data_IF_395883566369
#
_entry.id   IF_395883566369
#
_cell.length_a   1.000
_cell.length_b   1.000
_cell.length_c   1.000
_cell.angle_alpha   90.00
_cell.angle_beta   90.00
_cell.angle_gamma   90.00
#
_symmetry.space_group_name_H-M   'P 1'
#
loop_
_entity.id
_entity.type
_entity.pdbx_description
1 polymer ?
#
# COMPACT_ATOMS: atom_id res chain seq x y z
N UNK A 1 42.55 1.42 -3.68
CA UNK A 1 42.98 2.56 -5.29
C UNK A 1 41.69 2.58 -6.15
N UNK A 2 41.69 3.80 -6.14
CA UNK A 2 40.69 4.17 -6.86
C UNK A 2 40.54 3.65 -8.16
N UNK A 3 39.59 2.81 -8.88
CA UNK A 3 39.13 2.29 -9.94
C UNK A 3 39.29 3.18 -11.49
N UNK A 4 40.56 3.64 -11.58
CA UNK A 4 41.66 3.12 -12.49
C UNK A 4 43.30 3.31 -12.19
N UNK A 5 43.37 3.45 -10.81
CA UNK A 5 44.42 3.70 -10.55
C UNK A 5 44.93 5.10 -10.64
N UNK A 6 44.29 5.71 -10.97
CA UNK A 6 44.62 7.40 -10.49
C UNK A 6 44.80 8.15 -9.24
N UNK A 7 45.83 8.92 -9.19
CA UNK A 7 46.68 9.46 -8.78
C UNK A 7 46.55 11.08 -8.22
N UNK A 8 45.64 11.43 -7.78
CA UNK A 8 45.54 13.28 -7.50
C UNK A 8 45.26 13.57 -6.29
N UNK A 9 46.41 14.37 -6.04
CA UNK A 9 46.06 15.12 -4.57
C UNK A 9 44.82 15.64 -3.88
N UNK A 10 44.83 16.76 -5.22
CA UNK A 10 43.26 17.51 -5.34
C UNK A 10 41.82 16.71 -5.05
N UNK A 11 42.12 15.54 -5.89
CA UNK A 11 41.03 14.95 -6.18
C UNK A 11 41.03 13.90 -4.41
N UNK A 12 41.46 13.25 -4.28
CA UNK A 12 41.92 12.84 -2.87
C UNK A 12 41.37 13.75 -1.47
N UNK A 13 41.84 15.02 -1.84
CA UNK A 13 41.52 16.02 -0.57
C UNK A 13 39.81 16.35 -0.89
N UNK A 14 38.92 16.39 -1.73
CA UNK A 14 38.34 16.32 -1.83
C UNK A 14 37.23 15.48 -1.65
N UNK A 15 37.49 14.35 -1.87
CA UNK A 15 36.67 12.56 -1.83
C UNK A 15 37.04 12.76 -0.61
N UNK A 16 37.90 13.15 0.21
CA UNK A 16 37.76 13.23 1.70
C UNK A 16 36.70 14.02 2.67
N UNK A 17 36.60 15.30 1.61
CA UNK A 17 35.52 16.11 2.36
C UNK A 17 33.76 15.28 2.26
N UNK A 18 33.91 14.93 0.93
CA UNK A 18 32.82 14.05 0.07
C UNK A 18 32.25 12.99 1.26
N UNK A 19 33.14 12.07 1.83
CA UNK A 19 33.05 10.79 2.84
C UNK A 19 32.47 11.24 4.04
N UNK A 20 33.36 12.60 4.71
CA UNK A 20 33.40 12.85 5.76
C UNK A 20 32.68 14.11 6.45
N UNK A 21 32.25 14.48 5.62
CA UNK A 21 31.21 15.68 5.65
C UNK A 21 29.73 15.18 6.30
N UNK A 22 29.16 15.92 7.22
CA UNK A 22 27.64 15.99 7.37
C UNK A 22 26.79 16.60 7.05
N UNK A 23 27.23 17.89 6.07
CA UNK A 23 26.59 18.54 5.42
C UNK A 23 26.51 18.36 3.62
N UNK A 24 25.13 18.78 3.09
CA UNK A 24 24.71 18.45 2.19
C UNK A 24 25.61 19.30 1.35
N UNK A 25 25.69 20.75 1.38
CA UNK A 25 26.44 21.81 0.32
C UNK A 25 27.59 21.52 0.43
N UNK A 26 28.26 20.79 1.28
CA UNK A 26 29.79 20.18 1.10
C UNK A 26 29.71 19.60 0.73
N UNK A 27 29.17 18.49 0.74
CA UNK A 27 29.00 16.84 -0.45
C UNK A 27 28.77 17.61 -1.10
N UNK A 28 27.73 18.54 -1.63
CA UNK A 28 27.76 18.76 -3.18
C UNK A 28 29.11 19.46 -3.70
N UNK A 29 29.45 20.37 -3.17
CA UNK A 29 30.99 21.04 -4.19
C UNK A 29 31.96 19.62 -4.03
N UNK A 30 32.05 19.57 -3.20
CA UNK A 30 33.17 18.03 -3.27
C UNK A 30 32.66 17.34 -4.24
N UNK A 31 31.50 16.66 -4.56
CA UNK A 31 31.22 16.10 -6.01
C UNK A 31 31.40 16.99 -6.92
N UNK A 32 31.30 18.15 -7.22
CA UNK A 32 31.33 18.91 -8.20
C UNK A 32 32.53 18.94 -8.59
N UNK A 33 33.32 19.02 -7.42
CA UNK A 33 34.91 19.63 -7.90
C UNK A 33 35.77 18.57 -8.18
N UNK A 34 35.17 17.22 -7.18
CA UNK A 34 35.68 16.21 -7.74
C UNK A 34 35.49 16.02 -9.58
N UNK A 35 34.26 15.84 -9.97
CA UNK A 35 33.87 15.46 -11.40
C UNK A 35 34.95 16.52 -12.10
N UNK A 36 34.73 17.98 -11.80
CA UNK A 36 35.65 18.85 -12.88
C UNK A 36 37.02 18.27 -13.41
N UNK A 37 37.94 17.58 -12.09
CA UNK A 37 39.03 16.98 -12.14
C UNK A 37 38.82 15.56 -13.08
N UNK A 38 37.98 14.92 -12.88
CA UNK A 38 37.77 14.13 -13.52
C UNK A 38 37.54 14.02 -15.19
N UNK A 39 36.56 14.85 -15.52
CA UNK A 39 36.31 16.06 -16.91
C UNK A 39 37.84 15.68 -17.48
N UNK A 40 38.39 17.22 -16.73
CA UNK A 40 39.38 17.52 -17.49
C UNK A 40 40.80 16.34 -17.69
N UNK A 41 40.96 15.79 -16.50
CA UNK A 41 42.15 15.02 -16.44
C UNK A 41 41.80 13.15 -17.47
N UNK A 42 40.64 13.13 -17.33
CA UNK A 42 40.17 11.69 -18.39
C UNK A 42 40.41 10.43 -18.01
N UNK A 43 40.93 10.19 -16.32
CA UNK A 43 41.24 9.11 -16.14
C UNK A 43 40.85 7.55 -16.63
N UNK A 44 39.48 7.74 -17.14
CA UNK A 44 39.06 6.71 -17.51
C UNK A 44 38.00 7.31 -19.10
N UNK A 45 38.43 6.88 -19.93
CA UNK A 45 38.22 7.54 -21.73
C UNK A 45 36.48 6.50 -21.58
N UNK A 46 35.05 6.97 -21.84
CA UNK A 46 34.25 6.43 -21.80
C UNK A 46 33.51 6.00 -23.46
N UNK A 47 34.03 5.43 -23.94
CA UNK A 47 33.84 5.10 -24.86
C UNK A 47 32.84 4.60 -25.55
N UNK A 48 31.89 4.48 -24.75
CA UNK A 48 30.67 3.63 -25.22
C UNK A 48 29.05 3.73 -23.54
N UNK A 49 28.46 3.88 -23.82
CA UNK A 49 27.35 3.61 -23.55
C UNK A 49 26.47 2.54 -23.78
N UNK A 50 25.76 1.67 -22.89
CA UNK A 50 25.06 0.70 -22.87
C UNK A 50 23.47 1.68 -23.49
N UNK A 51 22.84 1.38 -24.28
CA UNK A 51 21.71 1.91 -24.44
C UNK A 51 20.31 0.54 -24.17
N UNK A 52 19.62 0.72 -23.14
CA UNK A 52 18.59 -0.26 -23.13
C UNK A 52 16.69 0.20 -23.37
N UNK A 53 16.93 -0.59 -24.15
CA UNK A 53 15.37 -0.14 -24.71
C UNK A 53 14.24 -0.89 -24.28
N UNK A 54 12.91 -0.38 -23.53
CA UNK A 54 12.13 -0.78 -23.08
C UNK A 54 10.70 -0.66 -23.57
N UNK A 55 10.40 -2.25 -24.36
CA UNK A 55 9.07 -1.72 -25.06
C UNK A 55 7.76 -1.94 -24.07
N UNK A 56 6.85 -1.04 -24.33
CA UNK A 56 5.27 -1.19 -23.42
C UNK A 56 4.43 -0.94 -23.34
N UNK A 57 3.14 -1.16 -23.77
CA UNK A 57 2.01 -0.78 -23.81
C UNK A 57 1.12 0.41 -23.63
N UNK A 58 1.12 1.48 -24.59
CA UNK A 58 0.74 2.44 -24.07
C UNK A 58 -1.02 3.07 -24.46
N UNK A 59 -1.21 1.57 -25.52
CA UNK A 59 -2.73 1.48 -25.93
C UNK A 59 -3.74 0.99 -24.59
N UNK A 60 -3.13 0.26 -24.02
CA UNK A 60 -4.20 -0.48 -23.36
C UNK A 60 -3.91 0.33 -21.62
N UNK A 61 -2.91 0.12 -21.40
CA UNK A 61 -2.07 0.62 -20.00
C UNK A 61 -1.62 2.11 -19.87
N UNK A 62 -1.94 3.09 -18.51
CA UNK A 62 -1.80 4.16 -18.22
C UNK A 62 -0.65 3.86 -17.09
N UNK A 63 0.13 4.92 -16.60
CA UNK A 63 0.41 4.92 -15.46
C UNK A 63 1.90 4.66 -15.61
N UNK A 64 2.60 4.38 -16.35
CA UNK A 64 4.06 3.99 -16.66
C UNK A 64 5.32 5.25 -16.23
N UNK A 65 6.22 4.63 -15.68
CA UNK A 65 6.84 5.91 -15.08
C UNK A 65 8.37 5.45 -15.12
N UNK A 66 9.41 6.56 -15.99
CA UNK A 66 10.55 6.22 -16.06
C UNK A 66 11.25 7.00 -15.39
N UNK A 67 11.62 6.43 -14.42
CA UNK A 67 12.66 6.65 -13.33
C UNK A 67 13.92 6.97 -13.55
N UNK A 68 14.81 7.70 -12.95
CA UNK A 68 16.00 8.18 -13.43
C UNK A 68 17.07 6.94 -13.47
N UNK A 69 16.81 5.61 -13.00
CA UNK A 69 18.20 4.78 -12.83
C UNK A 69 18.07 3.82 -13.73
N UNK A 70 16.66 2.67 -13.80
CA UNK A 70 16.64 2.27 -14.45
C UNK A 70 15.07 2.06 -16.03
N UNK A 71 14.86 3.16 -16.61
CA UNK A 71 14.01 3.43 -17.25
C UNK A 71 12.66 3.16 -16.90
N UNK A 72 11.92 2.26 -17.49
CA UNK A 72 10.77 2.12 -17.19
C UNK A 72 9.84 0.74 -16.79
N UNK A 73 10.65 -0.54 -16.63
CA UNK A 73 10.65 -1.74 -16.03
C UNK A 73 11.14 -1.47 -14.92
N UNK A 74 10.79 -0.60 -13.75
CA UNK A 74 11.02 -0.21 -12.40
C UNK A 74 9.74 -0.60 -11.12
N UNK A 75 9.62 -0.70 -10.44
CA UNK A 75 9.07 -0.24 -8.92
C UNK A 75 7.91 0.85 -9.62
N UNK A 76 8.20 1.63 -9.81
CA UNK A 76 7.42 2.66 -10.05
C UNK A 76 6.32 2.48 -11.07
N UNK A 77 6.41 1.96 -12.05
CA UNK A 77 5.96 1.69 -12.98
C UNK A 77 5.22 0.36 -12.37
N UNK A 78 5.14 -0.61 -11.67
CA UNK A 78 4.59 -1.86 -11.03
C UNK A 78 3.64 -1.19 -9.91
N UNK A 79 3.77 -0.23 -9.68
CA UNK A 79 3.04 0.68 -8.44
C UNK A 79 2.10 1.40 -9.06
N UNK A 80 2.04 1.93 -10.26
CA UNK A 80 1.36 3.12 -10.39
C UNK A 80 0.20 2.49 -12.13
N UNK A 81 1.34 1.38 -12.96
CA UNK A 81 0.36 1.09 -13.82
C UNK A 81 -0.77 0.62 -14.17
N UNK A 82 -1.74 0.81 -14.44
CA UNK A 82 -3.32 1.18 -14.54
C UNK A 82 -3.69 0.73 -15.97
N UNK A 83 -4.75 -0.05 -16.23
CA UNK A 83 -5.48 -0.27 -17.16
C UNK A 83 -6.22 1.32 -17.24
N UNK A 84 -6.25 1.48 -18.71
CA UNK A 84 -6.67 2.66 -19.09
C UNK A 84 -8.66 2.35 -18.66
N UNK A 85 -9.49 3.63 -18.72
CA UNK A 85 -10.96 3.36 -18.38
C UNK A 85 -11.50 2.94 -19.87
N UNK A 86 -10.83 2.86 -20.92
CA UNK A 86 -11.44 2.33 -22.21
C UNK A 86 -11.32 0.87 -22.05
N UNK A 87 -10.98 -0.03 -21.49
CA UNK A 87 -10.20 -0.87 -20.85
C UNK A 87 -10.73 -1.17 -19.53
N UNK A 88 -11.57 -0.82 -19.02
CA UNK A 88 -12.19 -1.19 -18.07
C UNK A 88 -11.53 -1.01 -16.35
N UNK A 89 -10.27 -0.40 -16.77
CA UNK A 89 -9.70 0.32 -15.61
C UNK A 89 -10.20 1.47 -14.56
N UNK A 90 -9.82 1.85 -13.60
CA UNK A 90 -8.25 2.46 -13.34
C UNK A 90 -7.97 0.77 -12.56
N UNK A 91 -8.95 0.10 -12.08
CA UNK A 91 -8.64 -0.97 -10.98
C UNK A 91 -8.60 -2.54 -11.93
N UNK A 92 -7.33 -3.32 -11.85
CA UNK A 92 -7.66 -4.67 -12.25
C UNK A 92 -6.47 -4.46 -13.30
N UNK A 93 -6.73 -6.19 -13.68
CA UNK A 93 -6.02 -6.05 -15.05
C UNK A 93 -4.33 -7.06 -14.61
N UNK A 94 -3.95 -7.67 -15.92
CA UNK A 94 -2.54 -7.88 -15.62
C UNK A 94 -1.52 -7.34 -16.91
N UNK A 95 -0.97 -6.73 -15.69
CA UNK A 95 0.56 -5.98 -16.59
C UNK A 95 1.47 -6.89 -16.73
N UNK A 96 1.70 -6.93 -17.90
CA UNK A 96 3.01 -8.06 -18.23
C UNK A 96 4.40 -7.12 -19.27
N UNK A 97 5.79 -7.55 -18.54
CA UNK A 97 6.91 -6.76 -19.29
C UNK A 97 7.81 -7.97 -19.44
N UNK A 98 9.10 -8.04 -20.14
CA UNK A 98 9.92 -8.89 -20.29
C UNK A 98 10.68 -8.73 -19.30
N UNK A 99 11.44 -9.95 -18.83
CA UNK A 99 12.61 -10.88 -17.83
C UNK A 99 13.50 -11.44 -18.38
N UNK A 100 14.76 -11.66 -17.61
CA UNK A 100 16.03 -12.34 -17.89
C UNK A 100 15.10 -13.80 -17.56
N UNK A 101 15.06 -13.46 -16.23
CA UNK A 101 14.73 -14.80 -15.57
C UNK A 101 13.60 -14.80 -13.79
N UNK A 102 13.43 -15.61 -13.68
CA UNK A 102 12.75 -15.28 -12.33
C UNK A 102 13.71 -15.71 -10.96
N UNK A 103 13.96 -14.87 -10.30
CA UNK A 103 15.17 -14.59 -9.17
C UNK A 103 14.82 -15.68 -7.91
N UNK A 104 15.76 -16.03 -7.38
CA UNK A 104 15.85 -16.68 -5.89
C UNK A 104 15.43 -15.90 -5.18
N UNK A 105 14.36 -16.42 -4.01
CA UNK A 105 13.54 -15.01 -3.01
C UNK A 105 14.23 -15.10 -2.35
N UNK A 106 15.56 -15.63 -2.18
CA UNK A 106 16.93 -15.18 -0.97
C UNK A 106 17.40 -13.82 -1.75
N UNK A 107 16.53 -12.45 -1.86
CA UNK A 107 17.50 -11.38 -1.72
C UNK A 107 18.56 -11.03 -1.42
N UNK A 108 19.64 -11.60 -0.53
CA UNK A 108 20.62 -12.05 0.40
C UNK A 108 21.71 -12.00 -0.26
N UNK A 109 21.33 -13.96 -1.49
CA UNK A 109 22.51 -13.52 -2.26
C UNK A 109 23.70 -13.22 -3.21
N UNK A 110 22.90 -12.02 -4.17
CA UNK A 110 22.82 -11.42 -4.62
C UNK A 110 22.06 -9.91 -5.14
N UNK A 111 23.52 -9.41 -5.24
CA UNK A 111 22.72 -7.29 -5.60
C UNK A 111 21.97 -7.25 -6.71
N UNK A 112 22.51 -7.83 -7.34
CA UNK A 112 21.82 -7.14 -9.18
C UNK A 112 21.14 -8.21 -10.19
N UNK A 113 20.32 -8.34 -10.53
CA UNK A 113 19.61 -8.07 -11.50
C UNK A 113 18.06 -7.40 -12.09
N UNK A 114 17.27 -7.70 -13.27
CA UNK A 114 16.26 -7.04 -13.71
C UNK A 114 15.24 -8.27 -12.69
N UNK A 115 15.73 -9.16 -12.39
CA UNK A 115 14.96 -10.62 -11.71
C UNK A 115 14.94 -10.00 -10.73
N UNK A 116 15.68 -9.50 -9.84
CA UNK A 116 16.13 -8.89 -8.47
C UNK A 116 14.98 -7.20 -8.05
N UNK A 117 15.09 -6.60 -9.17
CA UNK A 117 13.57 -5.86 -9.26
C UNK A 117 12.32 -6.23 -9.10
N UNK A 118 11.69 -7.58 -9.09
CA UNK A 118 10.80 -8.30 -8.50
C UNK A 118 10.55 -8.31 -7.35
N UNK A 119 11.88 -8.42 -6.45
CA UNK A 119 11.86 -8.14 -5.18
C UNK A 119 11.70 -7.11 -4.33
N UNK A 120 12.20 -5.79 -5.14
CA UNK A 120 11.81 -4.43 -4.59
C UNK A 120 9.63 -4.57 -4.66
N UNK A 121 9.48 -5.04 -5.10
CA UNK A 121 7.86 -5.23 -4.86
C UNK A 121 7.24 -5.60 -3.47
N UNK A 122 8.28 -6.52 -3.41
CA UNK A 122 7.64 -7.85 -1.99
C UNK A 122 8.14 -7.07 -0.45
N UNK A 123 9.20 -6.02 -0.73
CA UNK A 123 10.21 -5.39 0.72
C UNK A 123 9.40 -4.03 0.05
N UNK A 124 9.38 -3.99 1.46
CA UNK A 124 9.77 -2.14 1.76
C UNK A 124 10.88 -1.36 2.31
N UNK A 125 11.56 -0.68 2.72
CA UNK A 125 12.55 -0.07 3.17
C UNK A 125 11.99 1.46 3.95
N UNK A 126 12.93 2.32 4.72
CA UNK A 126 12.63 3.30 5.62
C UNK A 126 12.65 4.30 4.39
N UNK A 127 13.54 4.56 3.77
CA UNK A 127 12.92 5.45 2.38
C UNK A 127 12.90 4.97 1.40
N UNK A 128 12.32 5.06 0.07
CA UNK A 128 12.47 4.98 -1.02
C UNK A 128 12.84 5.85 -2.40
N UNK A 129 13.73 5.80 -3.39
CA UNK A 129 14.15 6.73 -4.08
C UNK A 129 12.86 6.64 -5.29
N UNK A 130 12.66 8.40 -5.38
CA UNK A 130 11.25 8.44 -5.89
C UNK A 130 12.08 8.40 -7.31
N UNK A 131 11.30 8.33 -8.82
CA UNK A 131 11.41 9.00 -10.03
C UNK A 131 12.02 9.67 -10.46
N UNK A 132 12.39 10.88 -9.61
CA UNK A 132 13.41 11.75 -9.61
C UNK A 132 14.62 11.36 -9.40
N UNK A 133 14.71 10.41 -8.69
CA UNK A 133 16.08 9.93 -8.18
C UNK A 133 16.19 10.61 -6.48
N UNK A 134 15.05 11.36 -6.23
CA UNK A 134 14.98 12.28 -4.67
C UNK A 134 15.10 10.95 -3.61
N UNK A 135 15.37 11.24 -2.50
CA UNK A 135 14.56 10.47 -1.35
C UNK A 135 13.32 10.57 -1.03
N UNK A 136 12.24 9.25 -1.00
CA UNK A 136 10.98 9.83 -0.68
C UNK A 136 10.79 9.16 0.83
N UNK A 137 10.02 9.77 1.79
CA UNK A 137 9.68 8.79 2.98
C UNK A 137 8.96 8.16 2.76
N UNK A 138 8.56 6.82 3.50
CA UNK A 138 8.28 5.57 3.29
C UNK A 138 7.87 4.45 4.68
N UNK A 139 8.40 4.04 4.85
CA UNK A 139 8.08 3.10 6.04
C UNK A 139 8.73 4.28 7.76
N UNK A 140 9.48 5.31 6.84
CA UNK A 140 10.18 6.45 7.77
C UNK A 140 9.20 7.68 7.39
N UNK A 141 8.41 7.81 8.27
CA UNK A 141 7.54 9.12 8.32
C UNK A 141 8.78 10.44 8.00
N UNK A 142 9.37 10.56 8.86
CA UNK A 142 10.55 11.53 9.21
C UNK A 142 11.85 10.70 9.79
N UNK A 143 13.18 11.64 9.42
CA UNK A 143 14.69 11.29 10.55
C UNK A 143 15.25 12.62 10.80
N UNK A 144 15.89 12.53 11.75
CA UNK A 144 16.88 13.25 11.95
C UNK A 144 18.07 12.71 12.69
N UNK A 145 19.08 13.31 11.78
CA UNK A 145 20.59 12.96 12.09
C UNK A 145 21.13 14.00 13.08
N UNK A 146 21.85 13.57 13.94
CA UNK A 146 22.98 14.26 14.97
C UNK A 146 24.01 13.94 15.00
N UNK A 147 24.94 15.06 15.31
CA UNK A 147 26.05 14.34 16.04
C UNK A 147 26.55 14.73 17.28
N UNK A 148 27.66 14.61 17.89
CA UNK A 148 28.21 14.94 19.20
C UNK A 148 28.18 16.56 19.20
N UNK A 149 28.50 17.39 18.60
CA UNK A 149 28.42 19.15 18.68
C UNK A 149 27.04 19.41 18.58
N UNK A 150 25.56 18.35 18.13
CA UNK A 150 24.50 18.95 17.79
C UNK A 150 23.62 18.12 19.66
N UNK A 151 24.61 16.98 19.93
CA UNK A 151 23.75 16.31 20.91
C UNK A 151 25.07 15.59 21.80
N UNK A 152 25.51 15.85 23.08
CA UNK A 152 26.36 15.13 23.91
C UNK A 152 26.04 14.34 23.99
N UNK A 153 25.34 13.30 24.39
CA UNK A 153 24.98 11.99 24.64
C UNK A 153 25.93 11.43 23.32
N UNK A 154 25.60 11.72 22.05
CA UNK A 154 25.93 10.78 21.09
C UNK A 154 27.57 10.68 21.42
N UNK A 155 28.45 9.44 21.26
CA UNK A 155 29.74 10.08 21.38
C UNK A 155 30.63 10.93 20.13
N UNK A 156 31.64 11.46 20.50
CA UNK A 156 32.66 12.38 19.68
C UNK A 156 32.61 11.76 18.18
N UNK A 157 33.18 12.09 17.21
CA UNK A 157 32.42 10.97 15.75
C UNK A 157 32.27 10.57 15.77
N UNK A 158 30.64 10.39 16.13
CA UNK A 158 29.70 9.59 15.92
C UNK A 158 28.52 10.78 14.98
N UNK A 159 27.48 9.79 14.13
CA UNK A 159 26.61 10.07 14.26
C UNK A 159 25.06 9.12 14.53
N UNK A 160 24.64 9.75 14.86
CA UNK A 160 22.58 8.91 15.21
C UNK A 160 21.56 9.71 14.12
N UNK A 161 21.24 8.44 13.42
CA UNK A 161 19.56 8.96 12.90
C UNK A 161 18.85 8.43 13.49
N UNK A 162 17.73 9.13 14.38
CA UNK A 162 16.28 9.02 14.71
C UNK A 162 15.48 8.94 13.64
N UNK A 163 14.67 7.81 13.36
CA UNK A 163 13.38 7.71 12.61
C UNK A 163 12.37 7.85 13.37
N UNK A 164 11.27 8.41 12.97
CA UNK A 164 9.64 7.54 13.22
C UNK A 164 9.05 7.15 11.98
N UNK A 165 8.70 6.09 12.53
CA UNK A 165 8.03 4.78 11.65
C UNK A 165 6.65 4.98 11.22
N UNK A 166 6.06 4.69 10.31
CA UNK A 166 4.78 4.68 9.82
C UNK A 166 3.91 3.38 11.04
N UNK A 167 2.45 4.40 11.39
CA UNK A 167 1.81 3.31 12.91
C UNK A 167 0.76 1.80 12.02
N UNK A 168 0.49 2.35 10.90
CA UNK A 168 -0.74 1.53 10.01
C UNK A 168 0.12 0.41 8.99
N UNK A 169 1.73 0.29 9.47
CA UNK A 169 2.46 -0.82 8.68
C UNK A 169 2.05 -1.81 9.03
N UNK A 170 1.93 -2.69 8.02
CA UNK A 170 1.69 -4.43 8.34
C UNK A 170 2.20 -5.38 7.46
N UNK A 171 3.00 -6.42 8.17
CA UNK A 171 3.16 -7.57 7.10
C UNK A 171 1.88 -8.44 6.21
N UNK A 172 2.09 -8.63 5.17
CA UNK A 172 1.40 -9.80 4.47
C UNK A 172 0.65 -10.53 5.16
N UNK A 173 0.98 -11.50 6.30
CA UNK A 173 -0.12 -12.00 7.36
C UNK A 173 -0.84 -11.17 8.49
N UNK A 174 -0.79 -10.30 8.26
CA UNK A 174 -1.44 -8.89 8.91
C UNK A 174 -1.13 -9.00 10.43
N UNK A 175 0.66 -9.24 10.54
CA UNK A 175 1.38 -8.95 11.69
C UNK A 175 1.47 -7.69 11.91
N UNK A 176 1.73 -6.66 12.71
CA UNK A 176 2.56 -5.47 13.06
C UNK A 176 3.82 -5.27 12.01
N UNK A 177 4.34 -4.12 11.47
CA UNK A 177 5.08 -4.08 10.89
C UNK A 177 5.74 -2.99 11.88
N UNK A 178 6.97 -3.16 12.62
CA UNK A 178 7.24 -2.12 13.69
C UNK A 178 8.86 -2.08 13.72
N UNK A 179 9.24 -0.66 14.16
CA UNK A 179 10.63 -0.13 14.58
C UNK A 179 11.72 -1.58 14.83
N UNK A 180 11.34 -2.18 15.58
CA UNK A 180 11.92 -3.93 16.09
C UNK A 180 12.32 -4.81 14.55
N UNK A 181 11.26 -4.81 13.93
CA UNK A 181 11.83 -5.49 12.43
C UNK A 181 12.70 -4.97 11.64
N UNK A 182 12.55 -3.23 11.64
CA UNK A 182 14.03 -2.86 10.96
C UNK A 182 15.35 -2.59 11.68
N UNK A 183 15.58 -2.76 13.19
CA UNK A 183 16.42 -2.82 13.78
C UNK A 183 17.10 -3.87 13.85
N UNK A 184 16.24 -5.25 13.88
CA UNK A 184 16.59 -6.59 13.82
C UNK A 184 17.25 -6.77 12.26
N UNK A 185 16.30 -6.29 11.50
CA UNK A 185 17.12 -6.25 10.16
C UNK A 185 18.26 -5.73 9.65
N UNK A 186 18.48 -4.51 10.28
CA UNK A 186 19.85 -3.50 9.75
C UNK A 186 21.06 -4.77 10.84
N UNK A 187 20.89 -5.31 11.89
CA UNK A 187 21.37 -5.90 13.35
C UNK A 187 21.69 -7.47 12.08
N UNK A 188 20.88 -7.97 11.59
CA UNK A 188 21.13 -8.55 10.71
C UNK A 188 21.84 -9.01 9.54
N UNK A 189 21.71 -8.21 8.84
CA UNK A 189 22.49 -7.75 8.02
C UNK A 189 23.95 -7.50 8.44
N UNK A 190 24.75 -6.43 9.32
CA UNK A 190 25.53 -6.43 9.44
C UNK A 190 26.68 -7.38 10.42
N UNK A 191 25.59 -8.33 10.67
CA UNK A 191 26.17 -9.30 11.49
C UNK A 191 26.42 -10.73 10.95
N UNK A 192 25.40 -10.43 9.47
CA UNK A 192 26.07 -11.85 8.34
C UNK A 192 27.03 -11.78 7.38
N UNK A 193 28.21 -12.66 7.57
CA UNK A 193 29.18 -12.44 6.50
C UNK A 193 29.05 -12.96 5.76
N UNK A 194 29.28 -11.92 4.43
CA UNK A 194 29.02 -12.91 3.09
C UNK A 194 27.44 -12.10 2.93
N UNK A 195 26.43 -11.30 3.53
CA UNK A 195 25.38 -10.74 2.76
C UNK A 195 25.89 -9.50 2.37
N UNK A 196 25.81 -9.20 1.17
CA UNK A 196 26.06 -7.80 0.52
C UNK A 196 25.21 -6.82 0.83
N UNK A 197 23.96 -6.96 1.61
CA UNK A 197 23.16 -5.84 2.13
C UNK A 197 24.11 -5.63 3.83
N UNK A 198 24.68 -5.92 3.78
CA UNK A 198 25.93 -5.86 5.16
C UNK A 198 26.90 -5.00 4.95
N UNK A 199 27.79 -5.00 3.67
CA UNK A 199 29.08 -4.51 3.38
C UNK A 199 29.54 -2.90 3.62
N UNK A 200 28.39 -2.66 3.81
CA UNK A 200 28.34 -0.49 4.19
C UNK A 200 27.44 -0.39 5.00
N UNK A 201 27.59 -1.66 6.17
CA UNK A 201 26.95 -1.30 7.41
C UNK A 201 28.36 -1.76 8.59
N UNK A 202 29.42 -1.47 7.87
CA UNK A 202 31.34 -1.76 8.42
C UNK A 202 30.89 -0.31 9.56
N UNK A 203 30.84 0.59 8.99
CA UNK A 203 30.66 1.71 10.83
C UNK A 203 29.39 1.40 11.80
N UNK A 204 28.38 0.99 10.97
CA UNK A 204 26.88 0.87 11.97
C UNK A 204 27.60 0.50 13.34
N UNK A 205 27.36 0.91 14.60
CA UNK A 205 27.68 0.26 15.55
C UNK A 205 26.23 -0.58 16.08
N UNK A 206 25.18 0.15 15.89
CA UNK A 206 24.07 -0.79 16.56
C UNK A 206 22.63 0.48 15.57
N UNK A 207 21.66 -0.84 15.29
CA UNK A 207 20.26 -0.05 15.80
C UNK A 207 19.18 -0.71 16.69
N UNK A 208 18.78 0.07 17.14
CA UNK A 208 17.47 -0.23 18.03
C UNK A 208 16.18 0.40 18.24
N UNK A 209 14.91 0.20 18.39
CA UNK A 209 14.08 0.61 18.77
C UNK A 209 13.26 0.64 19.95
N UNK A 210 13.83 2.16 20.54
CA UNK A 210 12.96 2.20 22.09
C UNK A 210 11.27 2.08 22.42
N UNK A 211 10.99 2.26 20.79
CA UNK A 211 9.50 1.76 20.93
C UNK A 211 9.17 1.44 19.42
N UNK A 212 7.96 1.04 19.69
CA UNK A 212 7.44 0.29 18.42
C UNK A 212 7.70 1.09 16.57
N UNK A 213 7.71 2.42 16.86
CA UNK A 213 7.35 3.19 15.93
C UNK A 213 8.49 4.02 16.29
N UNK A 214 9.61 4.21 16.93
CA UNK A 214 10.99 5.08 16.82
C UNK A 214 12.13 3.83 16.64
N UNK A 215 12.95 4.07 15.40
CA UNK A 215 14.51 3.34 15.08
C UNK A 215 15.47 4.70 15.50
N UNK A 216 16.52 4.01 16.37
CA UNK A 216 17.33 4.74 16.61
C UNK A 216 18.75 4.21 15.97
N UNK A 217 19.37 4.03 15.07
CA UNK A 217 20.89 4.04 14.25
C UNK A 217 22.02 4.78 14.67
N UNK A 218 22.93 4.27 15.13
CA UNK A 218 24.17 4.37 15.84
C UNK A 218 25.30 4.43 14.55
N UNK A 219 26.13 5.03 13.99
CA UNK A 219 27.66 4.94 13.15
C UNK A 219 28.51 5.54 14.37
N UNK A 220 29.75 4.92 14.04
CA UNK A 220 31.14 5.54 14.53
C UNK A 220 31.96 6.21 13.78
N UNK A 221 31.04 7.16 12.64
CA UNK A 221 31.86 8.01 12.06
C UNK A 221 30.89 8.68 11.66
N UNK A 222 31.28 10.26 11.16
CA UNK A 222 30.30 11.56 11.01
C UNK A 222 30.68 10.93 9.26
N UNK A 223 29.17 11.55 8.58
CA UNK A 223 29.25 10.76 7.07
C UNK A 223 27.77 11.26 6.67
N UNK A 224 27.46 12.07 6.01
CA UNK A 224 26.10 12.18 5.19
C UNK A 224 25.58 11.57 4.24
N UNK A 225 26.67 10.57 3.55
CA UNK A 225 26.06 9.05 3.25
C UNK A 225 25.89 7.84 3.88
N UNK A 226 25.88 7.95 5.90
CA UNK A 226 25.28 6.98 6.40
C UNK A 226 24.14 7.21 6.22
N UNK A 227 23.33 7.96 5.98
CA UNK A 227 21.61 8.07 5.36
C UNK A 227 21.29 6.61 4.15
N UNK A 228 22.17 7.17 3.67
CA UNK A 228 21.50 6.03 1.98
C UNK A 228 22.43 4.32 2.45
N UNK A 229 23.20 4.54 3.26
CA UNK A 229 23.82 2.82 3.86
C UNK A 229 22.64 1.94 4.52
N UNK A 230 21.76 2.49 5.08
CA UNK A 230 20.45 2.05 5.51
C UNK A 230 19.21 2.53 5.37
N UNK A 231 19.03 3.76 4.52
CA UNK A 231 17.87 4.00 4.35
C UNK A 231 17.18 2.93 2.91
N UNK A 232 17.66 2.13 2.13
CA UNK A 232 16.69 1.46 1.19
C UNK A 232 17.08 0.03 1.22
N UNK A 233 17.53 -0.28 2.98
CA UNK A 233 17.54 -2.01 2.81
C UNK A 233 16.30 -2.31 2.97
N UNK A 234 15.92 -3.60 2.49
CA UNK A 234 14.83 -4.07 2.54
C UNK A 234 14.73 -4.97 4.55
N UNK A 235 13.30 -4.66 4.55
CA UNK A 235 12.76 -4.71 6.48
C UNK A 235 12.59 -6.21 6.14
N UNK A 236 13.19 -7.26 7.13
CA UNK A 236 12.45 -8.28 7.65
C UNK A 236 11.74 -8.59 8.75
N UNK A 237 10.75 -9.62 8.59
CA UNK A 237 10.25 -10.18 9.39
C UNK A 237 10.89 -10.68 10.58
N UNK A 238 10.94 -10.00 11.89
CA UNK A 238 11.52 -10.82 13.37
C UNK A 238 11.29 -12.20 13.31
N UNK A 239 9.69 -12.64 13.40
CA UNK A 239 8.71 -13.31 13.83
C UNK A 239 9.28 -14.35 12.76
N UNK A 240 9.31 -13.97 11.55
CA UNK A 240 9.13 -14.60 10.12
C UNK A 240 10.69 -15.38 10.02
N UNK A 241 11.75 -14.88 10.49
CA UNK A 241 13.58 -14.94 10.68
C UNK A 241 13.70 -15.70 12.01
N UNK A 242 12.61 -16.25 13.19
CA UNK A 242 12.90 -16.92 13.94
C UNK A 242 13.81 -18.13 14.38
N UNK A 243 13.98 -18.65 12.95
CA UNK A 243 14.75 -20.13 13.04
C UNK A 243 15.88 -19.73 11.75
N UNK A 244 16.16 -18.42 11.15
CA UNK A 244 17.28 -17.74 10.75
C UNK A 244 18.45 -16.86 11.39
N UNK A 245 19.47 -17.21 11.15
CA UNK A 245 20.11 -16.54 12.03
C UNK A 245 21.46 -16.07 10.78
N UNK A 246 22.19 -14.73 11.73
CA UNK A 246 23.36 -14.65 10.58
C UNK A 246 24.26 -15.40 10.29
N UNK A 247 24.58 -16.35 10.35
CA UNK A 247 25.65 -17.81 10.47
C UNK A 247 24.97 -18.67 9.05
N UNK A 248 23.42 -18.86 9.30
CA UNK A 248 22.65 -19.53 8.13
C UNK A 248 22.22 -18.86 7.11
N UNK A 249 21.87 -17.52 6.95
CA UNK A 249 20.87 -17.03 5.92
C UNK A 249 21.27 -17.19 4.96
N UNK A 250 22.19 -17.97 4.11
CA UNK A 250 22.49 -18.45 2.92
C UNK A 250 21.65 -19.67 2.49
N UNK A 251 20.99 -20.38 3.45
CA UNK A 251 20.05 -21.72 3.43
C UNK A 251 18.68 -21.03 3.32
N UNK A 252 18.33 -19.46 3.93
CA UNK A 252 17.53 -19.09 3.52
C UNK A 252 16.63 -19.12 2.42
N UNK A 253 15.49 -19.16 1.70
CA UNK A 253 14.87 -19.19 0.64
C UNK A 253 13.12 -19.24 0.74
N UNK A 254 12.63 -18.09 0.96
CA UNK A 254 11.27 -18.94 1.23
C UNK A 254 10.32 -19.23 0.20
N UNK A 255 9.57 -20.32 1.37
CA UNK A 255 8.57 -20.84 0.22
C UNK A 255 7.82 -19.70 -0.18
N UNK A 256 7.29 -19.43 -1.44
CA UNK A 256 6.13 -18.50 -1.99
C UNK A 256 4.98 -17.81 -1.60
N UNK A 257 4.36 -19.62 -1.13
CA UNK A 257 3.05 -19.60 -0.03
C UNK A 257 3.11 -19.36 1.41
N UNK A 258 4.21 -19.35 1.67
CA UNK A 258 4.18 -18.65 3.37
C UNK A 258 5.25 -17.78 3.78
N UNK A 259 5.44 -16.88 2.39
CA UNK A 259 6.86 -15.57 2.87
C UNK A 259 5.88 -15.04 3.76
N UNK A 260 6.58 -14.11 4.20
CA UNK A 260 6.05 -12.98 4.88
C UNK A 260 7.22 -11.52 4.24
N UNK A 261 6.01 -11.13 3.66
CA UNK A 261 6.70 -9.53 3.20
C UNK A 261 5.89 -8.57 3.36
N UNK A 262 6.48 -7.25 3.13
CA UNK A 262 5.61 -5.81 3.20
C UNK A 262 5.35 -5.15 2.00
N UNK A 263 5.73 -5.66 1.03
CA UNK A 263 5.77 -4.69 -0.20
C UNK A 263 4.10 -4.61 -0.45
N UNK A 264 3.92 -3.34 -1.90
CA UNK A 264 2.44 -3.48 -2.58
C UNK A 264 1.86 -5.00 -3.18
N UNK A 265 3.30 -6.24 -3.34
CA UNK A 265 2.93 -7.02 -4.16
C UNK A 265 3.23 -8.44 -3.36
N UNK A 266 2.60 -9.40 -3.09
CA UNK A 266 3.09 -10.53 -3.05
C UNK A 266 3.34 -11.48 -4.29
N UNK A 267 3.93 -12.95 -4.06
CA UNK A 267 4.56 -13.84 -4.89
C UNK A 267 3.36 -14.37 -5.08
N UNK A 268 2.78 -14.59 -6.61
CA UNK A 268 1.87 -15.71 -6.47
C UNK A 268 2.14 -16.76 -7.65
N UNK A 269 2.88 -17.29 -8.38
CA UNK A 269 2.73 -17.89 -9.38
C UNK A 269 4.38 -17.94 -10.03
N UNK A 270 4.98 -19.39 -10.61
CA UNK A 270 5.99 -18.98 -11.35
C UNK A 270 5.63 -20.32 -12.01
N UNK A 271 6.02 -20.29 -13.51
CA UNK A 271 6.98 -21.44 -14.60
C UNK A 271 8.70 -21.63 -14.30
N UNK A 272 9.26 -22.26 -14.35
CA UNK A 272 10.36 -22.71 -14.52
C UNK A 272 10.58 -21.94 -15.87
N UNK A 273 11.39 -21.49 -16.32
CA UNK A 273 11.82 -20.72 -17.70
C UNK A 273 10.42 -19.99 -18.61
N UNK A 274 9.88 -20.01 -17.90
CA UNK A 274 8.23 -19.33 -18.23
C UNK A 274 8.29 -17.44 -17.70
N UNK A 275 7.94 -18.27 -16.66
CA UNK A 275 7.09 -16.45 -15.84
C UNK A 275 7.07 -16.40 -14.60
N UNK A 276 7.70 -15.47 -13.89
CA UNK A 276 7.29 -15.00 -12.40
C UNK A 276 5.85 -14.03 -12.21
N UNK A 277 4.73 -14.17 -11.43
CA UNK A 277 4.05 -13.74 -10.84
C UNK A 277 3.78 -13.03 -9.88
N UNK A 278 3.33 -11.93 -9.49
CA UNK A 278 2.84 -11.12 -8.75
C UNK A 278 1.29 -10.52 -8.71
N UNK A 279 0.94 -11.00 -7.66
CA UNK A 279 -0.40 -10.50 -6.90
C UNK A 279 -0.44 -9.30 -6.04
N UNK A 280 -1.49 -8.14 -6.07
CA UNK A 280 -1.61 -7.11 -5.62
C UNK A 280 -1.58 -7.55 -3.39
N UNK A 281 -1.10 -7.41 -2.86
CA UNK A 281 -0.84 -7.07 -1.70
C UNK A 281 -2.07 -6.52 -0.53
N UNK A 282 -3.22 -7.56 -0.28
CA UNK A 282 -4.60 -6.81 0.10
C UNK A 282 -4.46 -5.96 1.57
N UNK A 283 -2.93 -6.40 2.04
CA UNK A 283 -2.77 -5.67 3.46
C UNK A 283 -1.78 -4.48 2.98
N UNK A 284 -1.42 -4.15 2.33
CA UNK A 284 -0.40 -3.19 1.89
C UNK A 284 -0.47 -1.41 2.93
N UNK A 285 0.24 -1.40 3.42
CA UNK A 285 -0.15 0.34 4.20
C UNK A 285 -0.38 1.56 3.22
N UNK A 286 -0.05 1.24 2.13
CA UNK A 286 -0.03 2.33 1.18
C UNK A 286 -1.14 1.99 0.33
N UNK A 287 -1.85 1.03 0.25
CA UNK A 287 -3.34 0.67 -0.50
C UNK A 287 -4.01 1.83 -0.67
N UNK A 288 -4.61 2.44 -1.95
CA UNK A 288 -5.72 3.00 -2.12
C UNK A 288 -6.89 2.64 -1.35
N UNK A 289 -7.20 3.14 -0.54
CA UNK A 289 -8.38 2.96 0.48
C UNK A 289 -9.76 3.23 -0.41
N UNK A 290 -10.35 2.36 -0.44
CA UNK A 290 -11.55 2.38 -1.14
C UNK A 290 -13.03 2.21 -0.08
N UNK A 291 -13.81 3.33 -0.02
CA UNK A 291 -15.24 3.55 1.11
C UNK A 291 -15.99 2.24 1.36
N UNK A 292 -16.57 1.42 2.19
CA UNK A 292 -17.36 0.47 2.51
C UNK A 292 -18.00 0.83 1.30
N UNK A 293 -18.67 -0.49 0.86
CA UNK A 293 -19.58 -0.73 0.31
C UNK A 293 -21.17 -1.04 0.93
N UNK A 294 -21.96 -0.03 0.68
CA UNK A 294 -23.68 -0.87 0.94
C UNK A 294 -24.67 -1.21 0.25
N UNK A 295 -25.75 -1.65 0.41
CA UNK A 295 -26.47 -2.22 -0.34
C UNK A 295 -27.84 -0.37 0.03
N UNK A 296 -28.88 -0.39 -0.80
CA UNK A 296 -29.93 0.05 0.27
C UNK A 296 -31.32 -0.72 -0.10
N UNK A 297 -31.56 -1.28 0.99
CA UNK A 297 -32.58 -2.03 1.21
C UNK A 297 -33.58 -1.15 1.18
N UNK A 298 -34.66 -2.01 0.61
CA UNK A 298 -36.30 -0.97 0.32
C UNK A 298 -36.76 -0.85 1.72
N UNK A 299 -37.64 0.42 1.64
CA UNK A 299 -38.60 0.60 2.99
C UNK A 299 -39.50 -0.74 2.80
N UNK A 300 -39.91 -0.51 4.31
CA UNK A 300 -40.61 -1.98 4.73
C UNK A 300 -41.97 -1.46 5.71
N UNK A 301 -43.06 -2.14 5.34
CA UNK A 301 -44.21 -2.26 5.98
C UNK A 301 -44.46 -3.75 6.86
N UNK A 302 -44.73 -3.37 8.13
CA UNK A 302 -45.30 -4.79 9.20
C UNK A 302 -46.13 -4.45 9.81
N UNK A 303 -47.11 -5.52 10.32
CA UNK A 303 -48.27 -5.48 11.49
C UNK A 303 -47.56 -5.60 12.71
N UNK A 304 -47.86 -4.38 13.31
CA UNK A 304 -47.86 -4.40 14.93
C UNK A 304 -48.00 -5.81 15.88
N UNK A 305 -47.20 -6.61 16.77
CA UNK A 305 -46.70 -6.97 17.33
C UNK A 305 -46.73 -8.75 16.55
N UNK A 306 -46.44 -8.67 15.55
CA UNK A 306 -45.50 -9.38 14.93
C UNK A 306 -44.09 -9.61 14.90
N UNK A 307 -43.57 -10.86 14.68
CA UNK A 307 -42.14 -11.18 14.76
C UNK A 307 -41.33 -11.46 13.43
N UNK A 308 -40.19 -11.84 13.70
CA UNK A 308 -39.05 -11.84 12.73
C UNK A 308 -38.88 -11.30 11.59
N UNK A 309 -39.05 -9.93 11.64
CA UNK A 309 -38.85 -8.66 10.95
C UNK A 309 -37.25 -8.20 11.37
N UNK A 310 -36.53 -7.82 10.13
CA UNK A 310 -34.68 -7.31 10.04
C UNK A 310 -34.69 -6.60 9.13
N UNK A 311 -34.06 -5.86 8.89
CA UNK A 311 -33.29 -4.85 8.07
C UNK A 311 -31.91 -6.00 7.62
N UNK A 312 -31.38 -5.87 6.26
CA UNK A 312 -30.07 -6.49 6.23
C UNK A 312 -29.12 -5.86 5.01
N UNK A 313 -28.09 -5.15 5.37
CA UNK A 313 -27.39 -4.50 4.52
C UNK A 313 -26.56 -5.55 4.08
N UNK A 314 -26.75 -5.42 2.52
CA UNK A 314 -25.17 -6.27 1.99
C UNK A 314 -23.83 -5.58 2.16
N UNK A 315 -23.53 -4.60 3.30
CA UNK A 315 -21.97 -4.07 3.34
C UNK A 315 -21.17 -4.91 3.04
N UNK A 316 -19.94 -4.46 2.27
CA UNK A 316 -18.36 -4.98 2.13
C UNK A 316 -17.86 -4.09 1.91
N UNK A 317 -16.33 -4.62 3.00
CA UNK A 317 -15.12 -3.74 3.26
C UNK A 317 -13.34 -4.92 3.13
N UNK A 318 -12.61 -3.82 2.59
CA UNK A 318 -11.23 -4.86 2.77
C UNK A 318 -10.40 -4.36 3.78
N UNK A 319 -10.84 -3.48 5.05
CA UNK A 319 -10.37 -2.29 5.71
C UNK A 319 -11.44 -2.42 6.75
N UNK A 320 -12.16 -3.43 7.42
CA UNK A 320 -13.46 -2.99 7.90
C UNK A 320 -13.03 -2.46 9.67
N UNK A 321 -14.17 -1.20 10.17
CA UNK A 321 -13.63 -0.96 11.17
C UNK A 321 -15.11 -1.31 12.33
N UNK A 322 -15.81 -0.50 11.43
CA UNK A 322 -17.14 -0.48 12.75
C UNK A 322 -18.35 -0.40 11.73
N UNK A 323 -19.34 -0.77 12.44
CA UNK A 323 -20.88 -0.14 11.82
C UNK A 323 -21.87 0.30 13.08
N UNK A 324 -22.67 1.47 12.88
CA UNK A 324 -23.96 1.83 14.11
C UNK A 324 -25.11 2.15 13.38
N UNK A 325 -26.05 1.71 13.90
CA UNK A 325 -27.45 2.45 13.15
C UNK A 325 -28.25 2.65 14.09
N UNK A 326 -28.58 3.98 13.81
CA UNK A 326 -29.45 4.75 14.58
C UNK A 326 -31.07 4.74 14.18
N UNK A 327 -31.97 4.93 15.65
CA UNK A 327 -33.60 4.71 15.20
C UNK A 327 -34.15 6.25 15.49
N UNK A 328 -34.39 6.79 14.83
CA UNK A 328 -34.74 8.48 14.88
C UNK A 328 -33.49 8.93 15.78
N UNK A 329 -32.89 9.25 14.61
CA UNK A 329 -31.38 9.97 15.66
C UNK A 329 -30.87 9.18 17.04
N UNK A 330 -31.21 8.21 17.34
CA UNK A 330 -30.73 7.54 18.62
C UNK A 330 -30.15 6.17 18.62
N UNK A 331 -29.25 6.14 19.29
CA UNK A 331 -28.04 5.13 19.02
C UNK A 331 -29.06 3.33 19.25
N UNK A 332 -29.35 2.44 18.31
CA UNK A 332 -30.38 1.91 18.06
C UNK A 332 -29.41 0.13 18.38
N UNK A 333 -28.43 0.65 17.74
CA UNK A 333 -27.10 -1.34 17.54
C UNK A 333 -26.01 -0.76 17.33
N UNK A 334 -24.81 -1.52 17.21
CA UNK A 334 -23.41 -1.15 16.63
C UNK A 334 -22.62 -2.38 16.65
N UNK A 335 -21.54 -2.26 16.11
CA UNK A 335 -20.73 -3.16 16.45
C UNK A 335 -18.89 -2.80 16.09
N UNK A 336 -18.13 -2.68 17.00
CA UNK A 336 -16.90 -2.17 17.15
C UNK A 336 -15.66 -2.53 16.39
N UNK A 337 -16.01 -4.05 16.03
CA UNK A 337 -15.18 -4.86 15.40
C UNK A 337 -15.90 -5.25 14.22
N UNK A 338 -16.51 -4.67 13.09
CA UNK A 338 -17.06 -4.99 11.85
C UNK A 338 -16.30 -6.25 11.42
N UNK A 339 -16.53 -7.26 10.74
CA UNK A 339 -15.80 -8.13 10.29
C UNK A 339 -16.24 -7.65 8.31
N UNK A 340 -16.31 -7.43 7.79
CA UNK A 340 -16.68 -6.57 6.89
C UNK A 340 -17.83 -7.22 5.74
N UNK A 341 -18.48 -8.09 6.56
CA UNK A 341 -19.80 -9.13 6.17
C UNK A 341 -21.12 -8.30 6.08
N UNK A 342 -22.21 -8.76 5.88
CA UNK A 342 -23.62 -8.23 6.05
C UNK A 342 -24.04 -7.88 7.25
N UNK A 343 -24.66 -6.84 7.08
CA UNK A 343 -25.38 -6.68 8.66
C UNK A 343 -26.65 -6.16 9.06
N UNK A 344 -27.11 -7.31 9.85
CA UNK A 344 -28.33 -7.25 9.92
C UNK A 344 -29.03 -6.77 11.30
N UNK A 345 -30.00 -6.16 11.39
CA UNK A 345 -30.58 -6.03 12.90
C UNK A 345 -32.14 -6.56 13.04
N UNK A 346 -32.01 -6.65 14.07
CA UNK A 346 -34.39 -6.94 14.23
C UNK A 346 -34.67 -5.83 14.50
N UNK A 347 -35.93 -6.01 13.98
CA UNK A 347 -36.48 -4.52 14.38
C UNK A 347 -38.24 -4.96 14.80
N UNK A 348 -38.08 -6.00 15.47
CA UNK A 348 -39.74 -6.86 16.21
C UNK A 348 -40.08 -5.56 17.42
N UNK A 349 -41.09 -5.67 18.09
CA UNK A 349 -41.62 -4.72 18.79
C UNK A 349 -41.45 -3.83 18.91
N UNK A 350 -41.46 -2.57 17.83
CA UNK A 350 -42.09 -1.48 17.57
C UNK A 350 -43.24 -1.28 17.54
N UNK A 351 -43.75 -0.14 18.13
CA UNK A 351 -45.31 0.34 18.32
C UNK A 351 -45.14 0.84 17.02
N UNK A 352 -46.99 1.36 16.72
CA UNK A 352 -47.14 2.00 15.36
C UNK A 352 -46.42 3.67 15.58
N UNK A 353 -46.31 3.29 14.08
CA UNK A 353 -45.75 4.64 13.47
C UNK A 353 -44.96 4.61 12.47
N UNK A 354 -44.10 5.13 12.44
CA UNK A 354 -42.99 5.49 11.40
C UNK A 354 -41.89 5.57 11.88
N UNK A 355 -40.73 4.54 11.50
CA UNK A 355 -39.21 4.96 12.11
C UNK A 355 -38.39 5.14 10.88
N UNK A 356 -37.25 5.86 11.11
CA UNK A 356 -36.21 5.89 9.91
C UNK A 356 -35.08 5.26 10.89
N UNK A 357 -34.66 4.21 10.09
CA UNK A 357 -33.02 3.55 10.80
C UNK A 357 -32.08 3.80 9.69
N UNK A 358 -31.00 4.80 10.28
CA UNK A 358 -29.92 4.97 9.53
C UNK A 358 -28.63 4.19 10.04
N UNK A 359 -28.20 3.47 8.89
CA UNK A 359 -26.95 2.83 8.99
C UNK A 359 -25.59 3.98 8.71
N UNK A 360 -24.87 3.56 9.40
CA UNK A 360 -23.00 4.45 9.23
C UNK A 360 -22.42 3.44 9.80
N UNK A 361 -21.48 3.02 8.59
CA UNK A 361 -20.69 1.92 8.21
C UNK A 361 -19.36 2.63 8.19
N UNK A 362 -17.93 2.13 8.91
CA UNK A 362 -16.47 2.98 8.68
C UNK A 362 -15.70 2.02 8.67
N UNK A 363 -14.49 2.18 7.53
CA UNK A 363 -13.34 1.42 7.32
C UNK A 363 -12.38 1.99 8.73
N UNK A 364 -11.29 1.41 8.37
CA UNK A 364 -10.14 1.45 9.44
C UNK A 364 -9.19 2.74 9.24
N UNK A 365 -9.52 3.57 7.80
CA UNK A 365 -9.08 4.66 7.04
C UNK A 365 -9.91 5.32 7.38
N UNK A 366 -11.13 5.29 8.29
CA UNK A 366 -12.44 6.83 8.79
C UNK A 366 -13.12 7.10 7.22
N UNK A 367 -13.06 5.86 6.28
CA UNK A 367 -14.20 6.50 5.18
C UNK A 367 -15.19 6.06 5.81
N UNK A 368 -16.39 7.20 5.72
CA UNK A 368 -17.64 6.44 5.95
C UNK A 368 -19.03 6.74 5.38
N UNK A 369 -19.47 5.48 4.53
CA UNK A 369 -20.75 5.02 4.04
C UNK A 369 -22.13 4.71 5.18
N UNK A 370 -23.11 5.57 4.20
CA UNK A 370 -24.19 5.54 5.07
C UNK A 370 -25.69 5.45 4.25
N UNK A 371 -26.46 4.85 4.90
CA UNK A 371 -28.10 4.29 4.25
C UNK A 371 -28.91 4.45 5.10
N UNK A 372 -30.34 4.98 4.31
CA UNK A 372 -31.35 5.00 5.14
C UNK A 372 -32.39 4.02 4.97
N UNK A 373 -33.05 3.45 5.91
CA UNK A 373 -34.38 2.55 5.88
C UNK A 373 -35.48 2.89 6.29
N UNK A 374 -36.70 3.56 5.97
CA UNK A 374 -37.91 3.62 6.72
C UNK A 374 -39.00 2.68 7.01
N UNK A 375 -39.34 2.51 8.28
CA UNK A 375 -39.94 1.23 8.64
C UNK A 375 -41.21 1.63 8.96
N UNK A 376 -42.41 1.18 8.14
CA UNK A 376 -43.92 1.59 8.76
C UNK A 376 -44.33 0.94 9.69
N UNK A 377 -44.94 0.93 10.91
CA UNK A 377 -45.60 0.00 11.60
C UNK A 377 -47.16 0.21 11.71
N UNK A 378 -47.81 -0.63 11.17
CA UNK A 378 -49.40 -0.55 11.00
C UNK A 378 -50.17 -1.25 11.72
N UNK A 379 -51.60 -0.93 11.71
CA UNK A 379 -52.32 -2.45 12.36
C UNK A 379 -52.72 -2.96 11.18
N UNK A 380 -53.25 -4.13 11.67
CA UNK A 380 -53.73 -5.15 10.01
C UNK A 380 -54.98 -4.79 9.69
N UNK A 381 -55.42 -3.96 9.97
CA UNK A 381 -56.66 -3.11 9.29
C UNK A 381 -56.17 -2.15 8.47
N UNK A 382 -55.19 -1.50 8.33
CA UNK A 382 -54.07 -0.85 7.27
C UNK A 382 -53.52 -1.45 6.12
N UNK A 383 -53.37 -2.58 6.40
CA UNK A 383 -53.09 -3.51 5.17
C UNK A 383 -53.34 -3.75 3.93
N UNK A 384 -54.96 -3.42 3.91
CA UNK A 384 -55.90 -3.41 2.99
C UNK A 384 -55.83 -2.07 1.68
N UNK A 385 -55.38 -1.28 2.35
CA UNK A 385 -55.42 0.20 1.45
C UNK A 385 -53.86 0.25 0.97
N UNK A 386 -52.95 -0.13 1.45
CA UNK A 386 -51.44 0.27 1.13
C UNK A 386 -51.08 -0.63 0.21
N UNK A 387 -51.57 -2.38 -0.21
CA UNK A 387 -51.00 -2.82 -0.64
C UNK A 387 -51.63 -2.34 -1.79
N UNK A 388 -53.01 -1.67 -2.29
CA UNK A 388 -53.21 -1.33 -3.55
C UNK A 388 -52.36 0.42 -4.60
N UNK A 389 -51.98 1.40 -3.48
CA UNK A 389 -51.25 2.30 -3.56
C UNK A 389 -49.72 1.88 -4.48
N UNK A 390 -49.54 0.81 -3.81
CA UNK A 390 -47.93 0.60 -4.13
C UNK A 390 -47.89 -0.49 -5.65
N UNK A 391 -48.71 -0.58 -5.36
CA UNK A 391 -49.35 -1.79 -7.07
C UNK A 391 -49.65 -1.28 -7.90
N UNK A 392 -50.10 0.19 -8.02
CA UNK A 392 -50.32 1.04 -9.05
C UNK A 392 -49.45 1.98 -10.01
N UNK A 393 -48.32 2.01 -9.15
CA UNK A 393 -47.02 2.65 -9.46
C UNK A 393 -45.97 2.35 -10.94
N UNK A 394 -46.84 0.79 -11.24
CA UNK A 394 -46.04 0.13 -12.03
C UNK A 394 -46.89 -0.47 -13.42
N UNK A 395 -47.85 0.13 -13.70
CA UNK A 395 -48.71 -0.40 -14.61
C UNK A 395 -49.44 1.18 -15.45
N UNK A 396 -49.16 1.01 -16.60
CA UNK A 396 -49.45 1.67 -17.56
C UNK A 396 -50.65 1.32 -18.25
N UNK A 397 -52.21 2.34 -17.86
CA UNK A 397 -53.42 2.62 -17.98
C UNK A 397 -53.45 2.47 -19.68
N UNK A 398 -53.44 1.50 -20.22
CA UNK A 398 -53.84 1.50 -21.62
C UNK A 398 -55.86 1.72 -21.91
N UNK A 399 -56.34 3.03 -21.69
CA UNK A 399 -57.75 2.88 -21.98
C UNK A 399 -58.33 2.59 -22.94
N UNK A 400 -59.43 1.33 -23.09
CA UNK A 400 -60.02 0.74 -24.09
C UNK A 400 -61.58 1.79 -23.92
N UNK A 401 -61.75 2.37 -24.55
CA UNK A 401 -63.40 2.89 -24.98
C UNK A 401 -64.60 1.89 -25.85
N UNK A 402 -64.93 1.83 -24.87
CA UNK A 402 -66.33 1.03 -25.44
C UNK A 402 -67.73 2.05 -25.36
N UNK A 403 -67.92 2.54 -26.44
CA UNK A 403 -69.22 3.43 -26.20
C UNK A 403 -70.55 2.26 -26.58
N UNK A 404 -71.54 2.15 -25.67
CA UNK A 404 -72.61 1.15 -26.16
C UNK A 404 -73.90 2.32 -25.57
N UNK A 405 -74.87 2.86 -26.53
CA UNK A 405 -76.47 3.14 -26.15
C UNK A 405 -76.68 4.39 -26.29
N UNK A 406 -77.72 4.65 -26.77
CA UNK A 406 -78.92 3.46 -27.89
C UNK A 406 -79.90 4.34 -28.77
N UNK A 407 -79.92 3.53 -29.76
CA UNK A 407 -81.39 3.48 -30.52
C UNK A 407 -82.24 5.27 -31.07
N UNK A 408 -82.82 4.95 -32.29
CA UNK A 408 -83.53 5.39 -32.26
C UNK A 408 -83.45 5.16 -34.25
N UNK A 409 -84.59 4.23 -34.23
CA UNK A 409 -85.26 3.61 -35.42
C UNK A 409 -86.54 4.73 -35.83
N UNK A 410 -86.90 5.02 -37.11
CA UNK A 410 -87.17 4.50 -37.96
C UNK A 410 -87.60 5.88 -39.19
N UNK A 411 -88.42 5.54 -40.44
CA UNK A 411 -88.01 5.23 -41.78
C UNK A 411 -87.87 5.62 -42.94
N UNK A 412 -87.47 4.72 -43.91
CA UNK A 412 -87.42 4.53 -45.68
C UNK A 412 -87.96 6.50 -46.23
N UNK A 413 -87.59 6.55 -47.27
CA UNK A 413 -87.66 7.01 -48.36
C UNK A 413 -86.79 7.25 -49.57
#
# INVERSE_FOLDING_TARGET
>A
YNFPMFKNASYDSWRDQLLHSTDYDEVYEAAIEMQKIWVYQVPSLICYENQVLYAYRTDKYAGHVNDALYGTPNFWTNYRVHLKQSEGGPTGGDFRYGMDWCPDLNFMRSPVTIADRMLDNLYDSLLRRGPDGKDLPWLATSYTAQTHAQNSSIPSGHTRFVFQVVRNATWSNGWPLTADDIAFSLNFYKNGFGIWLGVDLVDMVSATAPTPYELVVEFSTESYWHLHTIAYKYVISELAFASITPSNWSSWNPDPETMVTSGPFLFSDRAIDEFCRLAKNPRYFLRPNEPPTVSSPPDMTYVVNTTGHSITWNATDTDPLLWMVFKNDTLYAMNIFWDGGPITIKIDNLTLGCYNFTLYVADASMNIVTDSVFVYVVEADYLLPVLVTAGVASAVVVVAVVVLGARRRTPLG
#
